data_IF_997422613450
#
_entry.id   IF_997422613450
#
_cell.length_a   1.000
_cell.length_b   1.000
_cell.length_c   1.000
_cell.angle_alpha   90.00
_cell.angle_beta   90.00
_cell.angle_gamma   90.00
#
_symmetry.space_group_name_H-M   'P 1'
#
loop_
_entity.id
_entity.type
_entity.pdbx_description
1 polymer ?
#
# COMPACT_ATOMS: atom_id res chain seq x y z
N UNK A 1 -4.51 14.99 -17.83
CA UNK A 1 -4.91 15.53 -16.37
C UNK A 1 -4.43 13.95 -15.59
N UNK A 2 -4.05 14.26 -14.55
CA UNK A 2 -3.39 13.34 -13.39
C UNK A 2 -4.65 13.23 -12.84
N UNK A 3 -4.76 11.96 -11.47
CA UNK A 3 -5.62 11.95 -10.83
C UNK A 3 -5.32 13.47 -9.40
N UNK A 4 -4.19 13.60 -8.93
CA UNK A 4 -4.51 14.94 -8.17
C UNK A 4 -5.40 15.84 -8.96
N UNK A 5 -4.85 16.37 -10.38
CA UNK A 5 -5.62 17.11 -10.37
C UNK A 5 -7.09 17.44 -11.08
N UNK A 6 -7.63 16.13 -11.12
CA UNK A 6 -8.83 15.51 -11.39
C UNK A 6 -9.68 15.85 -10.66
N UNK A 7 -9.21 14.99 -8.64
CA UNK A 7 -9.61 15.26 -8.06
C UNK A 7 -10.13 16.21 -6.93
N UNK A 8 -8.72 17.10 -7.25
CA UNK A 8 -8.59 18.60 -6.79
C UNK A 8 -10.24 19.80 -7.28
N UNK A 9 -10.49 19.06 -8.72
CA UNK A 9 -11.58 19.47 -9.54
C UNK A 9 -12.59 19.33 -9.27
N UNK A 10 -12.60 18.08 -8.88
CA UNK A 10 -14.39 17.37 -8.23
C UNK A 10 -14.63 17.88 -7.06
N UNK A 11 -13.47 18.15 -6.12
CA UNK A 11 -13.59 18.50 -4.43
C UNK A 11 -14.36 19.39 -4.86
N UNK A 12 -13.33 20.61 -5.31
CA UNK A 12 -14.04 21.90 -5.75
C UNK A 12 -15.21 22.31 -6.40
N UNK A 13 -15.70 21.42 -7.21
CA UNK A 13 -16.64 22.13 -8.05
C UNK A 13 -18.13 20.75 -7.11
N UNK A 14 -17.91 20.11 -6.54
CA UNK A 14 -18.75 18.77 -5.41
C UNK A 14 -18.16 18.88 -4.03
N UNK A 15 -18.10 19.76 -3.28
CA UNK A 15 -17.31 19.76 -2.00
C UNK A 15 -18.48 18.59 -1.29
N UNK A 16 -19.27 18.76 -1.44
CA UNK A 16 -20.30 17.27 -0.37
C UNK A 16 -19.91 16.01 -0.97
N UNK A 17 -19.21 15.67 -1.79
CA UNK A 17 -18.41 14.46 -2.31
C UNK A 17 -17.85 13.95 -1.50
N UNK A 18 -16.88 14.39 -0.85
CA UNK A 18 -16.12 13.79 -0.09
C UNK A 18 -16.82 14.05 1.88
N UNK A 19 -16.62 12.89 2.55
CA UNK A 19 -16.64 13.29 3.91
C UNK A 19 -15.91 12.11 4.38
N UNK A 20 -15.56 12.37 5.73
CA UNK A 20 -14.24 11.91 6.60
C UNK A 20 -15.02 10.39 6.80
N UNK A 21 -14.10 9.43 6.49
CA UNK A 21 -14.51 8.51 7.04
C UNK A 21 -14.43 8.43 8.82
N UNK A 22 -14.68 7.70 9.62
CA UNK A 22 -14.97 7.25 10.73
C UNK A 22 -13.52 5.67 10.98
N UNK A 23 -12.55 6.11 11.87
CA UNK A 23 -12.01 4.91 11.83
C UNK A 23 -11.80 4.91 13.55
N UNK A 24 -12.59 3.59 14.08
CA UNK A 24 -12.34 3.93 15.28
C UNK A 24 -11.21 2.94 16.02
N UNK A 25 -9.89 2.67 15.01
CA UNK A 25 -9.00 1.74 15.30
C UNK A 25 -7.67 2.65 15.87
N UNK A 26 -7.77 3.80 15.67
CA UNK A 26 -7.11 4.80 16.34
C UNK A 26 -6.93 5.21 17.72
N UNK A 27 -8.08 4.56 18.31
CA UNK A 27 -7.90 4.26 19.44
C UNK A 27 -7.37 2.62 20.03
N UNK A 28 -6.84 2.59 21.17
CA UNK A 28 -6.27 1.38 21.72
C UNK A 28 -6.98 0.39 21.78
N UNK A 29 -7.71 0.15 21.28
CA UNK A 29 -8.85 -1.24 21.53
C UNK A 29 -9.27 -1.68 20.72
N UNK A 30 -9.28 -3.28 20.71
CA UNK A 30 -10.06 -4.27 19.70
C UNK A 30 -11.51 -4.04 19.20
N UNK A 31 -11.42 -3.73 17.53
CA UNK A 31 -12.91 -3.04 17.74
C UNK A 31 -13.49 -4.68 16.82
N UNK A 32 -14.96 -4.60 17.13
CA UNK A 32 -15.81 -5.45 16.47
C UNK A 32 -16.16 -4.95 15.40
N UNK A 33 -15.56 -5.53 14.29
CA UNK A 33 -16.55 -5.29 12.66
C UNK A 33 -17.09 -5.88 13.00
N UNK A 34 -17.89 -6.27 13.51
CA UNK A 34 -19.43 -7.16 13.42
C UNK A 34 -20.75 -6.37 13.92
N UNK A 35 -20.20 -4.70 14.89
CA UNK A 35 -21.34 -3.94 15.32
C UNK A 35 -21.49 -3.36 14.01
N UNK A 36 -22.36 -2.38 13.88
CA UNK A 36 -22.87 -1.52 13.30
C UNK A 36 -21.68 -0.06 12.72
N UNK A 37 -22.21 -0.32 11.76
CA UNK A 37 -20.89 0.69 10.85
C UNK A 37 -20.82 2.13 11.63
N UNK A 38 -19.70 2.56 12.60
CA UNK A 38 -20.15 4.11 12.76
C UNK A 38 -20.53 4.81 12.16
N UNK A 39 -19.79 5.06 10.69
CA UNK A 39 -20.34 5.99 9.78
C UNK A 39 -21.75 6.54 9.35
N UNK A 40 -22.38 5.64 10.15
CA UNK A 40 -24.37 5.76 9.64
C UNK A 40 -24.70 4.74 9.27
N UNK A 41 -23.70 4.20 7.49
CA UNK A 41 -24.11 3.54 6.75
C UNK A 41 -23.38 2.40 6.48
N UNK A 42 -23.86 1.39 6.08
CA UNK A 42 -23.42 0.03 6.11
C UNK A 42 -23.58 -0.38 4.32
N UNK A 43 -22.40 -1.01 4.44
CA UNK A 43 -21.60 -1.37 3.31
C UNK A 43 -21.78 -2.95 2.88
N UNK A 44 -22.64 -3.62 1.50
CA UNK A 44 -22.16 -4.68 1.44
C UNK A 44 -21.56 -5.28 0.40
N UNK A 45 -20.80 -4.76 0.13
CA UNK A 45 -19.75 -4.97 -1.24
C UNK A 45 -18.31 -4.09 -0.71
N UNK A 46 -16.64 -4.51 -0.17
CA UNK A 46 -15.85 -3.99 -0.34
C UNK A 46 -14.90 -4.08 -1.80
N UNK A 47 -14.62 -3.88 -2.84
CA UNK A 47 -13.38 -4.15 -3.47
C UNK A 47 -12.31 -3.26 -3.49
N UNK A 48 -11.54 -3.52 -2.92
CA UNK A 48 -9.97 -3.13 -3.21
C UNK A 48 -9.00 -3.65 -4.18
N UNK A 49 -8.66 -2.53 -4.86
CA UNK A 49 -7.37 -3.01 -6.14
C UNK A 49 -6.35 -3.04 -4.94
N UNK A 50 -5.41 -3.93 -5.30
CA UNK A 50 -4.61 -4.64 -4.45
C UNK A 50 -3.26 -3.98 -4.66
N UNK A 51 -3.15 -3.28 -6.24
CA UNK A 51 -1.89 -2.65 -6.24
C UNK A 51 -1.40 -1.20 -5.87
N UNK A 52 -3.07 -0.46 -5.66
CA UNK A 52 -3.20 0.70 -4.73
C UNK A 52 -2.84 0.58 -3.71
N UNK A 53 -2.76 -0.65 -2.69
CA UNK A 53 -2.18 -1.33 -1.48
C UNK A 53 -0.64 -1.75 -1.06
N UNK A 54 -0.75 -2.85 -2.45
CA UNK A 54 0.65 -3.04 -2.52
C UNK A 54 1.97 -1.68 -2.95
N UNK A 55 1.90 -0.55 -3.68
CA UNK A 55 2.71 0.35 -4.13
C UNK A 55 3.26 0.82 -2.69
N UNK A 56 2.54 1.42 -2.15
CA UNK A 56 2.67 2.09 -0.85
C UNK A 56 3.19 1.33 0.39
N UNK A 57 2.92 0.12 0.70
CA UNK A 57 3.63 -0.76 1.87
C UNK A 57 4.72 -1.20 1.29
N UNK A 58 5.35 -0.98 -0.33
CA UNK A 58 6.90 -1.27 -0.74
C UNK A 58 7.81 -0.43 -0.44
N UNK A 59 6.96 0.94 -0.66
CA UNK A 59 7.83 2.61 -0.79
C UNK A 59 6.82 3.42 0.18
N UNK A 60 7.10 3.44 1.68
CA UNK A 60 6.13 4.43 2.06
C UNK A 60 7.04 5.61 1.93
N UNK A 61 5.76 6.60 1.44
CA UNK A 61 6.23 8.05 1.38
C UNK A 61 5.92 8.33 2.91
N UNK A 62 6.74 9.07 3.02
CA UNK A 62 7.55 9.38 4.89
C UNK A 62 6.30 10.56 5.53
N UNK A 63 4.84 10.99 4.62
CA UNK A 63 4.26 11.73 5.33
C UNK A 63 2.79 10.74 5.06
N UNK A 64 2.48 9.41 4.93
CA UNK A 64 1.28 8.50 4.76
C UNK A 64 1.85 6.89 5.65
N UNK A 65 2.62 7.13 6.01
CA UNK A 65 2.96 5.84 7.19
C UNK A 65 2.16 5.80 8.31
N UNK A 66 1.06 4.58 8.45
CA UNK A 66 -0.10 4.72 9.50
C UNK A 66 0.73 4.41 11.19
N UNK A 67 2.02 4.02 11.45
CA UNK A 67 2.56 4.56 12.10
C UNK A 67 3.80 5.67 11.94
N UNK A 68 3.36 6.72 12.14
CA UNK A 68 3.85 8.38 12.26
C UNK A 68 4.69 8.45 13.61
N UNK A 69 5.55 8.07 14.07
CA UNK A 69 6.20 7.84 15.17
C UNK A 69 7.60 8.11 14.71
N UNK A 70 8.01 8.37 13.54
CA UNK A 70 9.68 8.61 13.05
C UNK A 70 10.16 7.52 13.01
N UNK A 71 9.77 5.96 13.53
CA UNK A 71 10.87 5.14 14.07
C UNK A 71 10.91 3.86 12.69
N UNK A 72 9.62 4.33 12.09
CA UNK A 72 9.64 2.53 10.92
C UNK A 72 9.96 3.12 9.57
N UNK A 73 11.23 2.59 9.46
CA UNK A 73 11.83 1.86 8.37
C UNK A 73 11.62 1.11 7.08
N UNK A 74 11.91 2.25 6.12
CA UNK A 74 11.25 1.41 4.90
C UNK A 74 11.45 -0.16 5.28
N UNK A 75 10.13 -0.91 4.67
CA UNK A 75 10.21 -2.39 4.73
C UNK A 75 11.47 -2.90 4.19
N UNK A 76 12.29 -3.77 4.49
CA UNK A 76 13.79 -4.30 4.19
C UNK A 76 13.29 -5.98 3.17
N UNK A 77 12.78 -6.34 4.13
CA UNK A 77 12.28 -7.85 3.53
C UNK A 77 10.68 -8.02 3.06
N UNK A 78 10.38 -8.91 2.09
CA UNK A 78 9.14 -9.26 1.72
C UNK A 78 8.06 -9.26 2.68
N UNK A 79 8.39 -10.16 3.70
CA UNK A 79 7.93 -10.31 5.26
C UNK A 79 6.96 -8.74 5.37
N UNK A 80 8.08 -8.12 5.87
CA UNK A 80 7.82 -6.69 6.43
C UNK A 80 6.16 -5.76 5.64
N UNK A 81 6.78 -5.99 4.17
CA UNK A 81 5.95 -5.71 3.10
C UNK A 81 4.56 -6.69 3.17
N UNK A 82 4.49 -7.63 3.71
CA UNK A 82 3.19 -8.55 3.81
C UNK A 82 2.77 -8.00 5.07
N UNK A 83 2.81 -8.07 5.93
CA UNK A 83 2.64 -7.48 7.07
C UNK A 83 1.32 -6.30 7.07
N UNK A 84 2.17 -4.87 6.58
CA UNK A 84 2.25 -3.90 6.49
C UNK A 84 0.69 -3.75 5.23
N UNK A 85 0.95 -4.99 4.56
CA UNK A 85 -0.33 -5.14 3.83
C UNK A 85 -1.46 -5.49 4.45
N UNK A 86 -1.08 -6.40 5.33
CA UNK A 86 -2.48 -6.94 6.21
C UNK A 86 -2.52 -6.28 7.17
N UNK A 87 -2.03 -5.13 7.67
CA UNK A 87 -2.49 -4.20 8.81
C UNK A 87 -3.77 -3.22 7.74
N UNK A 88 -3.46 -3.29 6.57
CA UNK A 88 -3.60 -1.73 5.84
C UNK A 88 -5.16 -2.21 5.23
N UNK A 89 -5.17 -3.47 4.90
CA UNK A 89 -6.65 -4.38 4.88
C UNK A 89 -7.50 -4.79 6.17
N UNK A 90 -6.54 -4.82 7.50
CA UNK A 90 -7.48 -5.12 7.98
C UNK A 90 -7.85 -3.34 8.87
N UNK A 91 -7.29 -2.58 8.62
CA UNK A 91 -7.69 -0.79 8.77
C UNK A 91 -8.91 -0.64 7.70
N UNK A 92 -8.80 -1.17 6.45
CA UNK A 92 -9.87 -0.73 5.88
C UNK A 92 -11.36 -1.52 5.87
N UNK A 93 -10.90 -2.44 6.16
CA UNK A 93 -11.93 -3.51 6.59
C UNK A 93 -12.92 -2.77 7.70
N UNK A 94 -11.66 -2.66 8.88
CA UNK A 94 -12.46 -2.10 10.04
C UNK A 94 -13.24 -0.24 9.87
N UNK A 95 -13.00 0.00 8.74
CA UNK A 95 -13.75 1.80 8.51
C UNK A 95 -15.19 1.02 8.05
N UNK A 96 -14.79 0.26 6.60
CA UNK A 96 -15.95 0.02 5.68
C UNK A 96 -16.69 -1.75 6.55
N UNK A 97 -16.52 -2.21 6.51
CA UNK A 97 -17.33 -3.19 7.61
C UNK A 97 -18.20 -3.89 6.72
N UNK A 98 -17.65 -4.37 5.37
CA UNK A 98 -18.97 -4.93 4.32
C UNK A 98 -19.46 -5.74 5.11
N UNK A 99 -20.54 -6.64 4.84
CA UNK A 99 -21.68 -7.41 4.97
C UNK A 99 -22.01 -8.66 4.25
N UNK A 100 -21.44 -8.73 3.22
CA UNK A 100 -21.34 -9.60 2.05
C UNK A 100 -19.83 -10.29 1.14
N UNK A 101 -19.66 -9.26 1.24
CA UNK A 101 -18.06 -9.43 -0.17
C UNK A 101 -17.55 -8.80 0.11
N UNK A 102 -16.20 -9.32 0.70
CA UNK A 102 -14.68 -9.00 0.28
C UNK A 102 -14.00 -9.13 -1.17
N UNK A 103 -13.81 -8.38 -2.01
CA UNK A 103 -13.52 -8.83 -2.77
C UNK A 103 -11.98 -7.67 -3.33
N UNK A 104 -10.59 -8.80 -3.52
CA UNK A 104 -9.28 -8.85 -3.69
C UNK A 104 -9.09 -8.86 -5.03
N UNK A 105 -9.07 -7.72 -5.46
CA UNK A 105 -8.16 -7.26 -7.09
C UNK A 105 -6.59 -7.20 -6.94
N UNK A 106 -6.00 -8.34 -7.59
CA UNK A 106 -4.55 -7.88 -8.00
C UNK A 106 -4.52 -7.82 -9.61
N UNK A 107 -4.05 -7.17 -10.36
CA UNK A 107 -3.69 -6.31 -11.85
C UNK A 107 -3.06 -7.76 -12.52
N UNK A 108 -3.61 -8.78 -13.27
CA UNK A 108 -3.42 -9.76 -14.34
C UNK A 108 -2.45 -9.11 -15.21
N UNK A 109 -2.43 -9.78 -16.15
CA UNK A 109 -1.63 -9.46 -17.34
C UNK A 109 -2.65 -8.88 -18.15
N UNK A 110 -1.93 -7.52 -18.60
CA UNK A 110 -3.10 -6.32 -19.58
C UNK A 110 -2.77 -6.11 -21.01
N UNK A 111 -4.01 -5.92 -21.53
CA UNK A 111 -3.81 -5.37 -22.78
C UNK A 111 -2.82 -4.54 -23.51
N UNK A 112 -2.50 -4.41 -24.42
CA UNK A 112 -1.09 -4.18 -25.14
C UNK A 112 -1.02 -2.63 -24.82
N UNK A 113 -2.04 -1.70 -24.61
CA UNK A 113 -1.80 -0.96 -24.35
C UNK A 113 -1.63 -0.33 -23.50
N UNK A 114 -2.06 -0.72 -22.40
CA UNK A 114 -1.95 -0.42 -20.73
C UNK A 114 -0.18 -1.21 -20.59
N UNK A 115 -0.16 -2.28 -21.30
CA UNK A 115 1.23 -2.34 -20.70
C UNK A 115 2.65 -1.44 -21.78
N UNK A 116 1.91 -0.63 -22.85
CA UNK A 116 2.71 -0.34 -23.39
C UNK A 116 3.21 1.66 -22.16
N UNK A 117 2.09 1.60 -21.52
CA UNK A 117 1.70 2.85 -20.56
C UNK A 117 2.69 2.48 -19.28
N UNK A 118 2.57 1.29 -18.95
CA UNK A 118 3.06 0.53 -18.23
C UNK A 118 5.20 0.42 -18.40
N UNK A 119 5.11 0.37 -19.05
CA UNK A 119 6.65 0.36 -19.81
C UNK A 119 7.03 1.66 -19.56
N UNK A 120 6.67 2.79 -20.01
CA UNK A 120 7.01 3.75 -20.27
C UNK A 120 7.25 4.54 -19.16
N UNK A 121 6.37 3.95 -17.48
CA UNK A 121 6.50 4.57 -16.98
C UNK A 121 7.50 4.24 -16.27
N UNK A 122 7.68 2.63 -16.14
CA UNK A 122 8.88 2.07 -15.33
C UNK A 122 10.24 2.37 -16.13
N UNK A 123 10.59 3.01 -17.40
CA UNK A 123 11.83 3.43 -17.94
C UNK A 123 11.81 4.55 -17.42
N UNK A 124 11.03 5.72 -17.02
CA UNK A 124 11.34 6.57 -16.53
C UNK A 124 11.51 6.49 -15.28
N UNK A 125 11.09 5.50 -14.18
CA UNK A 125 11.45 5.84 -12.98
C UNK A 125 12.81 5.05 -12.60
N UNK A 126 12.80 3.99 -13.56
CA UNK A 126 14.35 3.84 -13.58
C UNK A 126 15.47 3.95 -13.85
N UNK A 127 15.69 5.34 -15.39
CA UNK A 127 15.77 6.62 -15.35
C UNK A 127 16.41 7.22 -14.30
N UNK A 128 15.28 7.89 -13.64
CA UNK A 128 15.36 8.53 -12.59
C UNK A 128 15.44 8.13 -11.11
N UNK A 129 15.79 6.94 -10.85
CA UNK A 129 16.23 6.19 -10.02
C UNK A 129 17.92 6.09 -10.19
N UNK A 130 18.74 6.30 -11.56
CA UNK A 130 20.10 5.96 -11.60
C UNK A 130 20.59 7.58 -11.37
N UNK A 131 19.91 8.25 -11.86
CA UNK A 131 20.27 9.85 -11.63
C UNK A 131 20.04 10.27 -10.14
N UNK A 132 19.43 9.65 -9.15
CA UNK A 132 19.19 9.66 -7.33
C UNK A 132 20.59 8.94 -6.78
N UNK A 133 21.17 7.84 -7.38
CA UNK A 133 21.79 7.18 -7.36
C UNK A 133 23.45 7.75 -7.67
N UNK A 134 23.28 8.26 -8.77
CA UNK A 134 24.42 8.96 -9.06
C UNK A 134 24.61 10.23 -7.91
N UNK A 135 24.04 10.93 -8.06
CA UNK A 135 23.71 11.94 -7.37
C UNK A 135 24.23 11.87 -5.64
N UNK A 136 23.19 10.84 -4.63
CA UNK A 136 23.50 10.26 -3.80
C UNK A 136 25.37 9.63 -3.60
N UNK A 137 25.70 9.27 -4.59
CA UNK A 137 27.45 8.21 -4.69
C UNK A 137 28.10 9.58 -4.56
N UNK A 138 27.78 10.99 -5.21
CA UNK A 138 28.43 12.34 -5.21
C UNK A 138 28.64 13.08 -3.68
N UNK A 139 27.44 12.77 -3.47
CA UNK A 139 27.36 13.47 -2.03
C UNK A 139 27.99 12.52 -0.55
N UNK A 140 27.87 11.40 -0.95
CA UNK A 140 28.77 10.32 0.10
C UNK A 140 29.72 10.46 -0.22
N UNK A 141 30.98 11.05 -1.25
CA UNK A 141 32.28 10.74 -1.57
C UNK A 141 32.52 12.33 -1.01
N UNK A 142 31.61 13.04 -1.28
CA UNK A 142 31.90 14.81 -0.39
C UNK A 142 31.56 14.94 1.12
N UNK A 143 31.13 13.90 1.64
CA UNK A 143 31.11 13.94 3.26
C UNK A 143 31.98 13.42 3.73
N UNK A 144 32.86 11.83 2.79
CA UNK A 144 33.39 11.46 3.51
C UNK A 144 35.06 12.36 3.38
N UNK A 145 35.05 13.11 2.14
CA UNK A 145 36.08 14.36 1.95
C UNK A 145 35.87 15.44 3.11
N UNK A 146 34.98 15.37 3.58
CA UNK A 146 34.33 16.64 5.04
C UNK A 146 34.69 15.97 6.15
N UNK A 147 34.96 14.81 6.11
CA UNK A 147 35.36 13.97 7.45
C UNK A 147 33.55 13.67 8.04
N UNK A 148 32.62 13.42 7.42
CA UNK A 148 31.56 13.77 7.95
C UNK A 148 31.37 11.82 7.89
N UNK A 149 30.36 11.80 9.28
CA UNK A 149 30.51 10.31 8.91
C UNK A 149 29.21 9.82 7.87
N UNK A 150 29.42 8.68 7.26
CA UNK A 150 28.20 8.05 6.53
C UNK A 150 27.89 6.95 6.39
N UNK A 151 27.17 6.83 6.67
CA UNK A 151 26.16 5.25 7.06
C UNK A 151 26.36 4.31 6.01
N UNK A 152 26.97 3.21 6.20
CA UNK A 152 26.90 2.21 5.54
C UNK A 152 25.08 1.96 4.43
N UNK A 153 25.31 1.81 2.99
CA UNK A 153 24.12 1.44 1.96
C UNK A 153 23.40 0.33 2.44
N UNK A 154 21.98 -0.05 2.97
CA UNK A 154 21.12 -0.69 3.28
C UNK A 154 20.75 -1.53 2.73
N UNK A 155 21.20 -3.03 1.83
CA UNK A 155 20.51 -3.57 1.25
C UNK A 155 19.01 -4.12 1.30
N UNK A 156 18.28 -3.77 0.72
CA UNK A 156 16.75 -4.34 0.41
C UNK A 156 16.50 -4.93 -0.60
N UNK A 157 15.19 -5.70 -0.07
CA UNK A 157 14.76 -6.76 -1.19
C UNK A 157 13.51 -6.12 -1.81
N UNK A 158 13.03 -4.87 -0.86
CA UNK A 158 12.31 -4.04 -1.89
C UNK A 158 12.81 -2.88 -2.81
N UNK A 159 14.20 -2.93 -2.73
CA UNK A 159 14.59 -1.85 -3.55
C UNK A 159 13.76 -1.44 -5.23
N UNK A 160 13.51 -2.61 -5.54
CA UNK A 160 12.88 -2.43 -6.87
C UNK A 160 11.04 -2.60 -7.32
N UNK A 161 10.36 -1.93 -7.10
CA UNK A 161 8.91 -2.22 -7.35
C UNK A 161 8.78 -2.45 -8.57
N UNK A 162 9.86 -2.92 -9.95
CA UNK A 162 8.95 -3.49 -10.83
C UNK A 162 8.88 -5.12 -10.37
N UNK A 163 9.14 -5.41 -9.20
CA UNK A 163 8.51 -7.15 -9.14
C UNK A 163 7.27 -6.74 -8.43
N UNK A 164 6.41 -6.24 -8.43
CA UNK A 164 5.23 -5.95 -8.36
C UNK A 164 4.29 -5.95 -9.95
N UNK A 165 4.68 -7.24 -10.34
CA UNK A 165 4.37 -7.58 -11.62
C UNK A 165 3.95 -8.88 -11.84
N UNK A 166 2.97 -9.25 -12.27
CA UNK A 166 2.33 -10.44 -12.52
C UNK A 166 3.74 -11.64 -13.24
N UNK A 167 3.91 -12.68 -12.76
CA UNK A 167 5.13 -13.65 -13.00
C UNK A 167 6.29 -13.40 -12.02
N UNK A 168 5.89 -12.77 -10.90
CA UNK A 168 7.27 -12.84 -10.19
C UNK A 168 7.04 -13.02 -9.05
N UNK A 169 8.34 -14.15 -8.60
CA UNK A 169 8.01 -14.83 -7.49
C UNK A 169 7.51 -14.07 -6.02
N UNK A 170 8.06 -12.48 -6.23
CA UNK A 170 7.49 -12.09 -5.26
C UNK A 170 5.70 -12.05 -5.62
N UNK A 171 4.79 -11.35 -6.33
CA UNK A 171 3.92 -11.77 -6.39
C UNK A 171 2.89 -13.42 -6.03
N UNK A 172 4.01 -14.28 -6.69
CA UNK A 172 3.75 -15.83 -5.90
C UNK A 172 3.75 -15.98 -4.70
N UNK A 173 4.82 -15.58 -3.92
CA UNK A 173 4.56 -15.80 -2.16
C UNK A 173 3.48 -14.67 -1.81
N UNK A 174 3.37 -13.52 -2.40
CA UNK A 174 1.90 -12.53 -2.10
C UNK A 174 0.65 -13.19 -2.14
N UNK A 175 0.78 -13.87 -3.02
CA UNK A 175 -1.02 -14.67 -3.10
C UNK A 175 -0.72 -15.64 -2.04
N UNK A 176 0.51 -16.84 -1.75
CA UNK A 176 -0.11 -17.83 -1.14
C UNK A 176 -0.08 -17.31 0.52
N UNK A 177 0.67 -16.00 1.10
CA UNK A 177 0.32 -15.17 2.17
C UNK A 177 -0.90 -14.75 2.12
N UNK A 178 -1.27 -14.25 1.35
CA UNK A 178 -2.75 -13.62 1.15
C UNK A 178 -3.57 -14.85 1.30
N UNK A 179 -3.30 -15.95 0.75
CA UNK A 179 -4.59 -17.06 1.00
C UNK A 179 -4.79 -17.47 2.27
N UNK A 180 -3.66 -17.61 3.30
CA UNK A 180 -3.41 -18.02 4.61
C UNK A 180 -3.70 -16.38 5.91
N UNK A 181 -3.68 -15.23 5.17
CA UNK A 181 -4.26 -14.05 6.10
C UNK A 181 -5.49 -14.59 5.88
N UNK A 182 -6.47 -14.62 4.74
CA UNK A 182 -8.02 -14.61 4.70
C UNK A 182 -8.15 -16.11 5.46
N UNK A 183 -7.28 -17.13 5.20
CA UNK A 183 -7.93 -18.57 6.18
C UNK A 183 -7.94 -18.49 7.65
N UNK A 184 -6.76 -17.38 7.93
CA UNK A 184 -6.87 -17.06 9.19
C UNK A 184 -7.75 -15.78 9.68
N UNK A 185 -8.38 -14.82 8.97
CA UNK A 185 -9.69 -13.99 9.43
C UNK A 185 -10.50 -14.51 9.33
N UNK A 186 -10.60 -15.26 8.43
CA UNK A 186 -12.46 -15.92 8.46
C UNK A 186 -12.31 -16.67 9.54
N UNK A 187 -11.48 -17.39 10.04
CA UNK A 187 -11.90 -18.33 11.54
C UNK A 187 -11.35 -17.76 12.88
N UNK A 188 -10.90 -16.35 12.92
CA UNK A 188 -10.68 -15.23 14.15
C UNK A 188 -11.28 -14.43 14.29
N UNK A 189 -12.21 -13.56 13.05
CA UNK A 189 -12.84 -12.59 13.16
C UNK A 189 -14.49 -12.47 12.64
N UNK A 190 -14.89 -12.25 13.86
CA UNK A 190 -16.44 -12.16 14.22
C UNK A 190 -16.96 -11.47 12.62
N UNK A 191 -16.53 -10.01 12.41
CA UNK A 191 -16.92 -9.40 11.45
C UNK A 191 -16.57 -9.93 9.96
N UNK A 192 -15.41 -11.52 9.57
CA UNK A 192 -15.46 -11.83 8.51
C UNK A 192 -16.08 -13.12 8.24
N UNK A 193 -16.65 -14.06 9.70
CA UNK A 193 -17.23 -14.98 9.80
C UNK A 193 -18.27 -15.31 8.35
N UNK A 194 -19.36 -14.50 8.23
CA UNK A 194 -20.42 -14.21 6.89
C UNK A 194 -19.94 -13.93 5.66
N UNK A 195 -19.35 -13.38 5.45
CA UNK A 195 -18.13 -12.48 4.18
C UNK A 195 -18.14 -13.48 3.47
N UNK A 196 -17.83 -13.63 2.30
CA UNK A 196 -17.51 -14.16 0.81
C UNK A 196 -16.50 -13.21 0.07
#
# INVERSE_FOLDING_TARGET
MGVPSFYRWLVKKYPKVVVDAIDEAKGDYSIDSSLPNPNGIEFDNLYLDMNCIIHPCFHPDDDHHPNHDGLSAAPTTFEDVFNNIFEYIDQLFSIVRPRKLLYMAIDGVAPRAKMNQQRARRFRTAKDKEIYEAEEMKLRKQFEMEGKQVLPKQESETSDSNIITPGTEFMHELSKALQRYISLRLSTDLGWKDIK
#
